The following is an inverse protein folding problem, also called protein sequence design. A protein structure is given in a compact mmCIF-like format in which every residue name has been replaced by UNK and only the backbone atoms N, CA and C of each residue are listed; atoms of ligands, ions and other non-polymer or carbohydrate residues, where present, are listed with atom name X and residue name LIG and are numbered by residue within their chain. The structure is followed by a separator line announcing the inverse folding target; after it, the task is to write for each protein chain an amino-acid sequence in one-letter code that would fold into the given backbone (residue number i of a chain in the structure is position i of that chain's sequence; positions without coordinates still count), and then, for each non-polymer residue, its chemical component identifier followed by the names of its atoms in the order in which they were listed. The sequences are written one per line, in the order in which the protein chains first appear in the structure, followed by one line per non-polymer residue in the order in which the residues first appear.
data_IF_730568858703
#
_entry.id   IF_730568858703
#
_cell.length_a   1.000
_cell.length_b   1.000
_cell.length_c   1.000
_cell.angle_alpha   90.00
_cell.angle_beta   90.00
_cell.angle_gamma   90.00
#
_symmetry.space_group_name_H-M   'P 1'
#
loop_
_entity.id
_entity.type
_entity.pdbx_description
1 polymer ?
#
# COMPACT_ATOMS: atom_id res chain seq x y z
N UNK A 1 -19.19 43.99 29.44
CA UNK A 1 -19.08 43.96 27.98
C UNK A 1 -17.89 44.80 28.46
N UNK A 2 -16.85 45.46 27.46
CA UNK A 2 -16.59 44.96 26.29
C UNK A 2 -15.25 43.95 25.98
N UNK A 3 -15.81 42.99 24.97
CA UNK A 3 -14.71 43.39 23.32
C UNK A 3 -13.62 42.78 23.00
N UNK A 4 -13.29 42.21 22.05
CA UNK A 4 -11.68 41.12 21.48
C UNK A 4 -11.73 42.60 20.69
N UNK A 5 -10.36 42.19 20.50
CA UNK A 5 -10.03 42.43 18.82
C UNK A 5 -9.32 40.99 18.56
N UNK A 6 -10.05 40.47 17.26
CA UNK A 6 -9.58 39.38 16.36
C UNK A 6 -7.76 39.87 15.90
N UNK A 7 -6.50 38.46 16.82
CA UNK A 7 -5.50 38.39 15.83
C UNK A 7 -5.52 37.69 14.65
N UNK A 8 -6.11 38.36 13.76
CA UNK A 8 -5.84 37.11 12.65
C UNK A 8 -4.61 36.97 12.29
N UNK A 9 -3.34 36.07 12.86
CA UNK A 9 -2.22 35.21 12.38
C UNK A 9 -2.54 34.71 11.18
N UNK A 10 -2.10 35.65 9.26
CA UNK A 10 -2.02 34.90 8.12
C UNK A 10 -1.04 33.36 8.39
N UNK A 11 -2.23 32.37 8.22
CA UNK A 11 -1.50 31.18 7.81
C UNK A 11 -0.75 30.87 6.12
N UNK A 12 0.44 30.98 6.35
CA UNK A 12 1.22 30.49 5.39
C UNK A 12 1.37 29.20 5.40
N UNK A 13 0.66 28.81 4.45
CA UNK A 13 1.01 27.60 3.56
C UNK A 13 2.10 27.89 2.47
N UNK A 14 3.19 27.43 2.78
CA UNK A 14 4.04 27.25 1.13
C UNK A 14 3.60 25.78 -0.05
N UNK A 15 3.47 26.90 -0.91
CA UNK A 15 2.73 25.72 -2.15
C UNK A 15 3.76 25.51 -2.96
N UNK A 16 3.72 24.31 -3.49
CA UNK A 16 4.61 23.70 -4.36
C UNK A 16 6.26 23.22 -3.92
N UNK A 17 5.94 21.97 -2.97
CA UNK A 17 7.03 21.27 -3.30
C UNK A 17 6.83 19.91 -3.43
N UNK A 18 5.54 19.08 -4.26
CA UNK A 18 5.65 17.25 -3.83
C UNK A 18 5.22 16.45 -5.53
N UNK A 19 6.34 16.85 -6.37
CA UNK A 19 6.17 15.82 -7.55
C UNK A 19 7.40 15.59 -7.89
N UNK A 20 8.82 15.23 -7.00
CA UNK A 20 9.70 14.10 -7.60
C UNK A 20 10.08 13.26 -6.01
N UNK A 21 9.19 13.30 -5.42
CA UNK A 21 9.85 12.42 -4.03
C UNK A 21 8.95 11.07 -4.27
N UNK A 22 8.07 10.34 -4.77
CA UNK A 22 7.49 9.22 -5.43
C UNK A 22 7.99 8.09 -5.34
N UNK A 23 9.16 8.71 -5.63
CA UNK A 23 10.11 6.88 -6.48
C UNK A 23 10.91 6.66 -4.63
N UNK A 24 11.91 7.68 -4.03
CA UNK A 24 12.86 6.95 -3.53
C UNK A 24 12.02 6.90 -2.01
N UNK A 25 11.01 7.22 -1.51
CA UNK A 25 10.08 7.01 -0.59
C UNK A 25 9.57 5.66 -0.07
N UNK A 26 9.59 4.87 -1.04
CA UNK A 26 9.16 4.04 -1.34
C UNK A 26 9.74 2.85 -0.91
N UNK A 27 11.25 2.68 -1.02
CA UNK A 27 12.44 1.75 -0.88
C UNK A 27 12.76 2.26 0.12
N UNK A 28 12.97 3.45 0.69
CA UNK A 28 13.37 4.03 2.10
C UNK A 28 12.57 3.72 2.94
N UNK A 29 10.95 3.35 3.16
CA UNK A 29 10.49 3.15 3.83
C UNK A 29 10.11 1.56 4.00
N UNK A 30 10.51 0.48 3.05
CA UNK A 30 10.62 -0.40 3.36
C UNK A 30 11.86 -1.20 3.95
N UNK A 31 13.16 -0.26 3.85
CA UNK A 31 14.10 -1.11 4.77
C UNK A 31 14.38 -0.28 6.50
N UNK A 32 13.66 0.98 6.60
CA UNK A 32 13.59 1.53 7.75
C UNK A 32 12.13 0.43 8.80
N UNK A 33 11.72 -1.01 8.63
CA UNK A 33 10.82 -1.12 9.31
C UNK A 33 10.86 -2.75 9.28
N UNK A 34 12.50 -3.03 9.45
CA UNK A 34 12.85 -4.71 9.43
C UNK A 34 13.24 -5.02 10.82
N UNK A 35 12.33 -4.94 11.71
CA UNK A 35 12.23 -5.67 13.05
C UNK A 35 12.09 -7.14 13.12
N UNK A 36 11.14 -7.44 12.59
CA UNK A 36 10.00 -8.83 12.66
C UNK A 36 9.49 -8.82 11.23
N UNK A 37 9.94 -8.87 10.20
CA UNK A 37 8.83 -9.36 8.93
C UNK A 37 9.77 -10.31 8.67
N UNK A 38 8.53 -11.46 8.35
CA UNK A 38 9.10 -12.86 7.26
C UNK A 38 9.64 -12.02 6.07
N UNK A 39 10.94 -12.40 5.39
CA UNK A 39 12.24 -12.28 4.53
C UNK A 39 10.86 -12.61 2.94
N UNK A 40 10.86 -11.38 2.13
CA UNK A 40 10.02 -11.38 1.02
C UNK A 40 10.31 -12.51 -0.09
N UNK A 41 11.72 -13.82 0.46
CA UNK A 41 11.75 -14.92 0.24
C UNK A 41 10.80 -16.12 0.09
N UNK A 42 10.58 -16.20 1.70
CA UNK A 42 9.97 -16.99 2.50
C UNK A 42 8.35 -16.61 2.31
N UNK A 43 7.85 -15.14 2.37
CA UNK A 43 6.48 -14.88 1.83
C UNK A 43 6.13 -15.30 0.44
N UNK A 44 7.00 -15.30 -1.01
CA UNK A 44 7.13 -15.96 -2.02
C UNK A 44 6.63 -17.82 -2.26
N UNK A 45 7.14 -17.93 -1.16
CA UNK A 45 7.21 -19.66 -1.14
C UNK A 45 5.91 -19.82 -0.45
N UNK A 46 5.49 -18.71 0.57
CA UNK A 46 3.78 -19.28 0.71
C UNK A 46 2.91 -19.16 -0.92
N UNK A 47 2.89 -20.43 -0.45
CA UNK A 47 2.08 -20.94 -2.28
C UNK A 47 0.43 -20.02 -1.70
N UNK A 48 0.07 -20.42 -0.54
CA UNK A 48 -1.35 -20.09 -0.03
C UNK A 48 -1.38 -18.70 -0.03
N UNK A 49 -0.51 -18.13 0.58
CA UNK A 49 -0.92 -16.25 0.46
C UNK A 49 -0.83 -15.86 -0.65
N UNK A 50 0.65 -16.30 -1.93
CA UNK A 50 -0.11 -15.87 -3.54
C UNK A 50 -0.91 -16.37 -4.05
N UNK A 51 -2.08 -17.59 -4.01
CA UNK A 51 -3.22 -17.49 -4.44
C UNK A 51 -4.48 -16.72 -3.72
N UNK A 52 -4.32 -16.59 -2.78
CA UNK A 52 -5.17 -15.71 -1.62
C UNK A 52 -5.13 -13.97 -2.53
N UNK A 53 -3.96 -13.46 -2.30
CA UNK A 53 -3.49 -12.32 -3.21
C UNK A 53 -3.84 -12.54 -4.87
N UNK A 54 -3.44 -13.72 -5.61
CA UNK A 54 -3.91 -13.27 -6.88
C UNK A 54 -5.23 -13.16 -7.12
N UNK A 55 -6.18 -14.62 -6.30
CA UNK A 55 -7.55 -14.37 -6.34
C UNK A 55 -8.41 -13.06 -6.01
N UNK A 56 -7.56 -12.54 -5.14
CA UNK A 56 -8.16 -11.14 -4.57
C UNK A 56 -7.87 -10.04 -5.68
N UNK A 57 -6.58 -9.98 -6.51
CA UNK A 57 -6.33 -9.15 -7.77
C UNK A 57 -7.61 -9.58 -8.97
N UNK A 58 -7.49 -11.34 -9.13
CA UNK A 58 -8.65 -11.25 -10.20
C UNK A 58 -10.07 -11.44 -10.33
N UNK A 59 -10.44 -10.91 -8.64
CA UNK A 59 -11.61 -10.60 -8.48
C UNK A 59 -11.78 -8.80 -8.59
N UNK A 60 -11.05 -8.15 -8.65
CA UNK A 60 -11.15 -6.79 -8.91
C UNK A 60 -10.53 -6.25 -9.75
N UNK A 61 -9.73 -6.82 -10.44
CA UNK A 61 -9.05 -6.46 -11.42
C UNK A 61 -10.22 -5.37 -12.92
N UNK A 62 -9.44 -4.59 -12.97
CA UNK A 62 -10.18 -3.90 -14.28
C UNK A 62 -10.49 -4.22 -15.76
N UNK A 63 -10.64 -3.60 -16.83
CA UNK A 63 -10.34 -3.87 -18.10
C UNK A 63 -9.04 -3.78 -18.72
N UNK A 64 -8.12 -2.90 -17.68
CA UNK A 64 -6.86 -2.27 -17.88
C UNK A 64 -6.15 -3.30 -17.52
N UNK A 65 -6.44 -4.43 -16.65
CA UNK A 65 -5.71 -5.20 -16.02
C UNK A 65 -5.14 -4.68 -14.50
N UNK A 66 -5.61 -3.98 -13.88
CA UNK A 66 -5.46 -3.30 -12.69
C UNK A 66 -6.58 -3.32 -11.75
N UNK A 67 -5.38 -3.59 -10.51
CA UNK A 67 -6.85 -4.07 -9.47
C UNK A 67 -6.35 -2.53 -8.24
N UNK A 68 -7.55 -2.26 -7.85
CA UNK A 68 -7.25 -1.10 -6.60
C UNK A 68 -7.17 -1.75 -5.64
N UNK A 69 -6.02 -1.01 -4.65
CA UNK A 69 -5.38 -1.67 -3.72
C UNK A 69 -6.12 -1.15 -2.52
N UNK A 70 -7.55 -0.86 -2.48
CA UNK A 70 -8.15 -0.65 -1.26
C UNK A 70 -9.48 -1.94 -1.42
N UNK A 71 -9.86 -2.29 -2.67
CA UNK A 71 -10.92 -3.22 -3.16
C UNK A 71 -10.05 -4.75 -2.41
N UNK A 72 -8.73 -4.67 -3.14
CA UNK A 72 -7.76 -5.98 -2.82
C UNK A 72 -7.70 -6.18 -1.43
N UNK A 73 -7.29 -4.97 -0.44
CA UNK A 73 -7.41 -5.64 1.11
C UNK A 73 -8.71 -5.55 1.39
N UNK A 74 -9.48 -5.27 0.89
CA UNK A 74 -11.08 -5.82 1.01
C UNK A 74 -11.32 -6.62 0.84
N UNK A 75 -11.09 -7.33 -0.46
CA UNK A 75 -11.27 -8.78 -0.51
C UNK A 75 -10.35 -9.80 0.06
N UNK A 76 -9.44 -9.37 0.03
CA UNK A 76 -8.19 -10.12 1.40
C UNK A 76 -8.94 -10.19 2.85
N UNK A 77 -9.12 -9.25 3.35
CA UNK A 77 -10.00 -9.22 4.71
C UNK A 77 -11.38 -10.40 4.62
N UNK A 78 -12.00 -10.42 3.53
CA UNK A 78 -12.79 -11.61 3.61
C UNK A 78 -12.13 -12.90 3.70
N UNK A 79 -11.50 -13.13 3.33
CA UNK A 79 -10.01 -14.76 3.60
C UNK A 79 -9.74 -15.13 4.95
N UNK A 80 -10.89 -15.69 5.89
CA UNK A 80 -10.49 -16.09 7.28
C UNK A 80 -8.85 -16.35 7.83
N UNK A 81 -8.40 -17.11 6.44
CA UNK A 81 -7.44 -17.94 6.74
C UNK A 81 -5.83 -16.80 6.31
N UNK A 82 -6.38 -15.44 6.10
CA UNK A 82 -5.19 -14.31 5.57
C UNK A 82 -5.30 -13.55 7.31
N UNK A 83 -4.30 -12.90 7.84
CA UNK A 83 -3.55 -11.92 8.57
C UNK A 83 -2.82 -11.41 8.55
N UNK A 84 -2.67 -10.52 8.12
CA UNK A 84 -1.30 -9.22 7.88
C UNK A 84 -0.20 -9.71 9.19
N UNK A 85 -0.73 -10.04 10.56
CA UNK A 85 -0.13 -10.05 11.47
C UNK A 85 0.44 -11.53 11.51
N UNK A 86 0.47 -12.39 11.23
CA UNK A 86 1.28 -14.21 10.74
C UNK A 86 2.58 -13.61 9.64
N UNK A 87 2.25 -12.72 9.21
CA UNK A 87 3.32 -12.48 8.31
C UNK A 87 4.28 -11.04 9.08
N UNK A 88 3.57 -10.80 9.62
CA UNK A 88 4.77 -9.10 10.79
C UNK A 88 4.67 -7.68 10.00
N UNK A 89 3.64 -8.33 8.89
CA UNK A 89 3.11 -6.74 8.38
C UNK A 89 1.95 -6.02 8.54
N UNK A 90 2.77 -4.55 8.94
CA UNK A 90 1.65 -3.30 9.20
C UNK A 90 0.16 -3.42 8.44
N UNK A 91 0.55 -3.49 6.99
CA UNK A 91 -0.06 -2.81 6.02
C UNK A 91 -0.04 -3.79 4.37
N UNK A 92 -1.25 -4.13 3.76
CA UNK A 92 -1.49 -4.91 2.79
C UNK A 92 -0.13 -4.42 1.35
N UNK A 93 -0.39 -3.14 1.41
CA UNK A 93 0.35 -1.93 0.62
C UNK A 93 1.98 -2.79 1.05
N UNK A 94 2.24 -3.06 2.07
CA UNK A 94 3.57 -3.11 2.63
C UNK A 94 4.14 -4.71 2.25
N UNK A 95 3.12 -5.76 2.05
CA UNK A 95 3.17 -6.80 1.95
C UNK A 95 3.04 -7.35 0.10
N UNK A 96 2.50 -6.88 -0.41
CA UNK A 96 2.60 -6.28 -2.10
C UNK A 96 3.85 -6.19 -2.27
N UNK A 97 4.95 -4.86 -1.43
CA UNK A 97 5.97 -4.39 -1.58
C UNK A 97 7.24 -5.41 -1.72
N UNK A 98 6.78 -6.23 -0.35
CA UNK A 98 7.99 -7.18 -0.09
C UNK A 98 7.72 -8.50 -0.83
N UNK A 99 6.48 -8.74 -1.67
CA UNK A 99 6.23 -9.75 -2.86
C UNK A 99 6.56 -9.40 -4.26
N UNK A 100 7.96 -9.81 -4.97
CA UNK A 100 8.06 -9.03 -6.19
C UNK A 100 7.86 -9.61 -7.28
N UNK A 101 6.60 -10.38 -6.99
CA UNK A 101 5.58 -10.89 -7.96
C UNK A 101 4.73 -9.97 -8.35
N UNK A 102 4.60 -8.75 -7.90
CA UNK A 102 3.44 -8.32 -8.10
C UNK A 102 4.18 -6.42 -8.23
N UNK A 103 3.24 -5.85 -9.24
CA UNK A 103 3.45 -4.55 -9.98
C UNK A 103 2.47 -3.68 -9.01
N UNK A 104 3.36 -2.49 -8.68
CA UNK A 104 2.20 -1.27 -7.48
C UNK A 104 2.70 -0.18 -8.48
N UNK A 105 1.19 0.63 -8.68
CA UNK A 105 1.25 1.81 -9.12
C UNK A 105 0.92 2.69 -8.51
N UNK A 106 1.34 3.57 -8.27
CA UNK A 106 0.62 5.35 -7.33
C UNK A 106 -0.28 6.10 -8.59
N UNK A 107 -1.03 6.27 -8.46
CA UNK A 107 -1.96 7.41 -9.47
C UNK A 107 -2.53 7.88 -8.59
N UNK A 108 -3.91 9.41 -9.00
CA UNK A 108 -4.21 10.38 -8.58
C UNK A 108 -5.38 9.90 -8.20
N UNK A 109 -6.11 8.77 -7.98
CA UNK A 109 -7.10 8.46 -7.40
C UNK A 109 -6.46 7.26 -6.38
N UNK A 110 -5.56 6.71 -6.37
CA UNK A 110 -4.88 5.97 -5.40
C UNK A 110 -4.01 4.85 -5.55
N UNK A 111 -4.01 3.41 -5.21
CA UNK A 111 -2.76 3.07 -5.10
C UNK A 111 -3.43 1.65 -5.66
N UNK A 112 -2.77 1.45 -7.08
CA UNK A 112 -2.98 0.08 -7.52
C UNK A 112 -2.09 -0.80 -7.96
N UNK A 113 -2.44 -2.01 -8.02
CA UNK A 113 -1.70 -3.64 -8.24
C UNK A 113 -1.82 -4.28 -9.32
N UNK A 114 -1.22 -5.01 -10.11
CA UNK A 114 -1.40 -5.54 -10.95
C UNK A 114 -0.49 -7.57 -10.49
N UNK A 115 -0.57 -8.58 -11.35
CA UNK A 115 0.18 -9.70 -10.88
C UNK A 115 1.55 -9.37 -12.20
N UNK A 116 2.61 -9.44 -11.88
CA UNK A 116 4.08 -9.30 -12.55
C UNK A 116 3.51 -10.60 -13.32
N UNK A 117 3.24 -10.66 -14.94
CA UNK A 117 3.44 -11.48 -15.91
C UNK A 117 4.66 -12.35 -15.85
N UNK A 118 4.71 -13.30 -16.45
CA UNK A 118 5.74 -14.10 -16.55
C UNK A 118 6.57 -14.15 -17.69
#
# INVERSE_FOLDING_TARGET
MPYFPLSFTLMHYPKFFYLEVAKETAEEIAKAEVGDRKEGKLLKQDTKLIQILRGAIANVQETDGWAAMSQVGMQVRKQPEFSLSHYGYKSISLLFKAIDLFEIRQQKQGLYVRQKGR
#
